data_IF_403621321476
#
_entry.id   IF_403621321476
#
_cell.length_a   1.000
_cell.length_b   1.000
_cell.length_c   1.000
_cell.angle_alpha   90.00
_cell.angle_beta   90.00
_cell.angle_gamma   90.00
#
_symmetry.space_group_name_H-M   'P 1'
#
loop_
_entity.id
_entity.type
_entity.pdbx_description
1 polymer ?
#
# COMPACT_ATOMS: atom_id res chain seq x y z
N UNK A 1 36.38 -28.56 -34.15
CA UNK A 1 35.70 -27.54 -34.45
C UNK A 1 34.04 -27.55 -34.77
N UNK A 2 33.42 -27.18 -33.89
CA UNK A 2 33.48 -25.98 -32.80
C UNK A 2 32.40 -26.43 -31.55
N UNK A 3 32.44 -26.32 -30.95
CA UNK A 3 31.74 -26.69 -29.37
C UNK A 3 30.43 -25.18 -29.22
N UNK A 4 29.35 -25.13 -29.48
CA UNK A 4 28.61 -23.83 -28.83
C UNK A 4 28.64 -24.10 -27.84
N UNK A 5 28.98 -23.40 -26.99
CA UNK A 5 28.03 -22.81 -25.36
C UNK A 5 27.58 -21.95 -25.28
N UNK A 6 26.33 -22.53 -24.58
CA UNK A 6 25.28 -21.40 -24.25
C UNK A 6 25.67 -21.25 -22.86
N UNK A 7 26.09 -19.97 -22.39
CA UNK A 7 26.24 -19.07 -21.32
C UNK A 7 25.01 -18.93 -20.69
N UNK A 8 24.29 -19.52 -20.15
CA UNK A 8 23.05 -19.69 -19.62
C UNK A 8 23.55 -18.68 -18.31
N UNK A 9 23.05 -16.86 -17.68
CA UNK A 9 23.47 -16.54 -16.97
C UNK A 9 22.77 -16.95 -15.40
N UNK A 10 22.61 -17.61 -15.04
CA UNK A 10 22.41 -18.59 -13.18
C UNK A 10 23.35 -18.59 -12.57
N UNK A 11 23.27 -17.19 -12.47
CA UNK A 11 24.60 -16.82 -11.53
C UNK A 11 23.69 -17.50 -9.85
N UNK A 12 24.29 -18.51 -9.87
CA UNK A 12 24.35 -19.61 -8.35
C UNK A 12 24.70 -20.92 -9.16
N UNK A 13 25.75 -21.25 -9.28
CA UNK A 13 25.95 -22.49 -9.38
C UNK A 13 24.79 -23.59 -8.80
N UNK A 14 24.33 -24.82 -9.02
CA UNK A 14 23.90 -26.06 -8.33
C UNK A 14 25.51 -26.92 -8.72
N UNK A 15 25.93 -27.54 -7.99
CA UNK A 15 26.83 -28.29 -7.50
C UNK A 15 25.97 -29.88 -7.43
N UNK A 16 25.52 -30.53 -8.13
CA UNK A 16 24.96 -31.67 -8.07
C UNK A 16 26.54 -32.66 -7.47
N UNK A 17 26.47 -32.95 -6.10
CA UNK A 17 27.27 -33.73 -5.48
C UNK A 17 26.29 -35.21 -4.91
N UNK A 18 26.58 -36.31 -6.11
CA UNK A 18 25.81 -37.29 -5.45
C UNK A 18 26.52 -38.13 -4.59
N UNK A 19 26.01 -37.64 -2.84
CA UNK A 19 27.00 -38.54 -2.37
C UNK A 19 26.14 -38.63 -0.64
N UNK A 20 26.21 -39.77 -0.27
CA UNK A 20 25.01 -40.62 0.80
C UNK A 20 25.35 -39.42 2.11
N UNK A 21 24.20 -38.25 2.70
CA UNK A 21 24.58 -37.57 3.73
C UNK A 21 22.76 -37.03 3.80
N UNK A 22 22.15 -37.57 5.45
CA UNK A 22 20.70 -36.85 5.46
C UNK A 22 21.22 -35.37 5.47
N UNK A 23 20.67 -34.15 4.60
CA UNK A 23 20.10 -33.02 4.99
C UNK A 23 18.38 -32.83 4.91
N UNK A 24 18.24 -32.58 6.14
CA UNK A 24 16.62 -32.17 6.32
C UNK A 24 15.75 -31.90 5.48
N UNK A 25 14.62 -31.82 5.24
CA UNK A 25 13.34 -31.65 5.38
C UNK A 25 13.31 -30.38 5.25
N UNK A 26 13.43 -29.77 3.33
CA UNK A 26 12.30 -28.51 3.24
C UNK A 26 11.11 -28.20 3.55
N UNK A 27 10.95 -28.96 4.15
CA UNK A 27 8.93 -28.84 4.90
C UNK A 27 9.36 -26.95 5.50
N UNK A 28 9.49 -26.00 4.69
CA UNK A 28 9.46 -24.74 4.83
C UNK A 28 9.17 -23.79 3.80
N UNK A 29 9.62 -23.75 2.56
CA UNK A 29 9.53 -22.69 1.78
C UNK A 29 8.67 -22.66 0.84
N UNK A 30 7.37 -23.72 0.80
CA UNK A 30 5.93 -23.74 0.05
C UNK A 30 5.05 -22.76 0.36
N UNK A 31 5.51 -21.80 0.66
CA UNK A 31 4.15 -20.32 0.42
C UNK A 31 4.95 -18.94 0.33
N UNK A 32 6.01 -18.87 -0.30
CA UNK A 32 6.49 -18.08 -1.07
C UNK A 32 5.73 -17.95 -2.35
N UNK A 33 4.77 -16.75 -2.90
CA UNK A 33 4.08 -16.30 -3.62
C UNK A 33 5.14 -15.07 -4.25
N UNK A 34 5.56 -15.43 -5.20
CA UNK A 34 6.11 -14.71 -6.39
C UNK A 34 5.17 -13.55 -6.60
N UNK A 35 5.00 -12.36 -5.98
CA UNK A 35 3.67 -11.46 -6.40
C UNK A 35 4.38 -10.86 -8.01
N UNK A 36 5.70 -10.67 -7.97
CA UNK A 36 6.01 -10.02 -9.41
C UNK A 36 5.41 -10.02 -10.91
N UNK A 37 4.53 -11.23 -10.87
CA UNK A 37 3.81 -11.01 -11.98
C UNK A 37 2.25 -10.45 -11.57
N UNK A 38 2.00 -10.13 -10.74
CA UNK A 38 0.42 -9.71 -10.43
C UNK A 38 0.25 -8.01 -10.85
N UNK A 39 -0.23 -7.72 -11.37
CA UNK A 39 -0.82 -6.60 -12.52
C UNK A 39 -0.72 -5.51 -11.54
N UNK A 40 -1.16 -5.75 -10.39
CA UNK A 40 -1.14 -4.72 -8.80
C UNK A 40 0.08 -4.16 -8.37
N UNK A 41 1.24 -5.03 -8.70
CA UNK A 41 2.71 -4.76 -8.06
C UNK A 41 3.10 -3.18 -8.45
N UNK A 42 2.76 -2.85 -9.35
CA UNK A 42 3.16 -1.46 -9.59
C UNK A 42 2.50 -0.28 -9.54
N UNK A 43 1.22 -0.82 -8.67
CA UNK A 43 0.24 0.52 -7.67
C UNK A 43 1.27 0.51 -6.48
N UNK A 44 1.58 -0.59 -5.78
CA UNK A 44 2.63 -0.23 -4.45
C UNK A 44 4.01 0.24 -4.42
N UNK A 45 4.55 0.80 -6.38
CA UNK A 45 5.85 0.90 -6.25
C UNK A 45 6.29 2.94 -5.31
N UNK A 46 7.25 2.54 -5.06
CA UNK A 46 7.57 3.98 -3.67
C UNK A 46 8.35 4.81 -4.99
N UNK A 47 8.54 4.56 -6.39
CA UNK A 47 9.35 4.78 -7.12
C UNK A 47 8.29 6.68 -7.87
N UNK A 48 9.15 7.41 -7.80
CA UNK A 48 8.13 9.14 -7.89
C UNK A 48 8.25 8.89 -9.18
N UNK A 49 6.93 9.21 -9.38
CA UNK A 49 6.20 9.42 -10.57
C UNK A 49 6.85 11.29 -10.76
N UNK A 50 7.28 11.15 -12.37
CA UNK A 50 7.37 13.03 -12.60
C UNK A 50 6.93 12.92 -14.08
N UNK A 51 6.08 13.76 -14.60
CA UNK A 51 5.47 13.98 -15.66
C UNK A 51 6.34 15.46 -16.28
N UNK A 52 6.95 15.25 -17.28
CA UNK A 52 7.39 16.47 -18.02
C UNK A 52 6.19 17.83 -18.56
N UNK A 53 5.48 17.05 -19.07
CA UNK A 53 3.91 18.21 -19.18
C UNK A 53 3.41 18.18 -17.85
N UNK A 54 2.86 19.07 -17.59
CA UNK A 54 2.29 19.95 -16.80
C UNK A 54 0.30 19.84 -16.56
N UNK A 55 0.55 20.20 -18.26
CA UNK A 55 -0.89 19.93 -18.68
C UNK A 55 -1.74 18.78 -18.71
N UNK A 56 -3.05 18.62 -18.64
CA UNK A 56 -4.08 17.25 -18.67
C UNK A 56 -3.50 16.49 -17.07
N UNK A 57 -3.96 15.53 -16.74
CA UNK A 57 -4.09 14.48 -15.74
C UNK A 57 -3.59 13.02 -15.91
N UNK A 58 -3.47 12.51 -14.85
CA UNK A 58 -2.93 11.08 -15.23
C UNK A 58 -4.11 10.11 -13.54
N UNK A 59 -3.59 9.49 -13.64
CA UNK A 59 -4.42 8.45 -12.51
C UNK A 59 -2.91 7.74 -12.03
N UNK A 60 -3.47 7.67 -10.47
CA UNK A 60 -1.91 6.94 -9.46
C UNK A 60 -3.16 5.83 -8.46
N UNK A 61 -2.32 5.07 -8.05
CA UNK A 61 -2.84 4.63 -6.63
C UNK A 61 -2.21 5.08 -5.26
N UNK A 62 -2.96 5.38 -4.79
CA UNK A 62 -2.87 5.78 -3.23
C UNK A 62 -1.92 4.79 -2.39
N UNK A 63 -1.03 4.04 -1.86
CA UNK A 63 -1.39 2.90 -1.16
C UNK A 63 -1.41 3.20 0.47
N UNK A 64 -1.66 4.85 0.57
CA UNK A 64 -2.07 5.33 1.47
C UNK A 64 -3.75 4.68 2.03
N UNK A 65 -4.60 5.68 1.21
CA UNK A 65 -5.76 5.58 0.82
C UNK A 65 -6.08 4.77 0.34
N UNK A 66 -5.68 3.36 -0.13
CA UNK A 66 -5.81 2.65 -1.09
C UNK A 66 -7.14 2.44 -2.18
N UNK A 67 -6.73 3.71 -2.77
CA UNK A 67 -8.12 3.91 -4.27
C UNK A 67 -6.81 4.90 -4.79
N UNK A 68 -7.28 4.42 -6.38
CA UNK A 68 -6.64 5.47 -7.22
C UNK A 68 -7.16 6.87 -7.16
N UNK A 69 -6.07 7.54 -7.48
CA UNK A 69 -6.99 9.44 -7.38
C UNK A 69 -6.30 9.93 -8.73
N UNK A 70 -6.26 10.97 -9.04
CA UNK A 70 -6.09 11.98 -9.91
C UNK A 70 -5.34 12.83 -9.98
N UNK A 71 -3.97 12.78 -10.64
CA UNK A 71 -3.21 13.83 -10.72
C UNK A 71 -2.27 14.65 -11.50
N UNK A 72 -2.10 15.69 -11.90
CA UNK A 72 -1.49 16.96 -12.60
C UNK A 72 -0.45 16.36 -13.27
N UNK A 73 -0.87 16.29 -15.03
CA UNK A 73 0.50 16.00 -15.87
C UNK A 73 0.47 14.75 -16.63
N UNK A 74 0.81 14.80 -17.71
CA UNK A 74 0.83 13.88 -19.13
C UNK A 74 2.42 13.24 -19.02
N UNK A 75 2.42 12.92 -19.78
CA UNK A 75 3.98 11.99 -20.33
C UNK A 75 5.14 11.81 -18.94
N UNK A 76 4.01 11.17 -18.27
CA UNK A 76 4.93 10.89 -16.80
C UNK A 76 5.89 9.26 -17.18
N UNK A 77 7.00 9.50 -16.44
CA UNK A 77 8.20 8.99 -16.17
C UNK A 77 8.66 8.58 -15.32
N UNK A 78 9.58 7.37 -14.81
CA UNK A 78 9.63 7.04 -13.26
C UNK A 78 9.15 5.63 -12.95
N UNK A 79 8.17 5.66 -11.46
CA UNK A 79 7.80 4.48 -11.47
C UNK A 79 6.28 4.13 -12.36
N UNK A 80 6.29 3.01 -12.14
CA UNK A 80 5.18 2.56 -12.74
C UNK A 80 3.61 2.67 -12.16
N UNK A 81 3.80 3.04 -11.31
CA UNK A 81 2.20 3.50 -10.38
C UNK A 81 1.32 4.87 -11.08
N UNK A 82 1.13 5.03 -12.74
CA UNK A 82 0.61 5.93 -13.29
C UNK A 82 0.09 5.36 -14.19
N UNK A 83 -0.96 5.77 -14.31
CA UNK A 83 -2.42 5.23 -15.30
C UNK A 83 -2.75 6.73 -16.12
N UNK A 84 -3.12 6.10 -17.41
CA UNK A 84 -3.33 7.61 -18.47
C UNK A 84 -4.73 7.63 -17.94
N UNK A 85 -5.63 6.82 -17.46
CA UNK A 85 -7.10 7.31 -16.83
C UNK A 85 -7.20 6.80 -15.64
N UNK A 86 -8.42 6.63 -14.91
CA UNK A 86 -8.97 6.62 -13.58
C UNK A 86 -9.70 4.53 -14.02
N UNK A 87 -10.09 4.41 -14.80
CA UNK A 87 -10.58 3.35 -15.50
C UNK A 87 -9.09 2.16 -15.29
N UNK A 88 -8.32 2.70 -16.49
CA UNK A 88 -7.11 1.55 -16.11
C UNK A 88 -6.48 1.50 -14.97
N UNK A 89 -6.26 2.44 -14.05
CA UNK A 89 -5.67 2.16 -12.42
C UNK A 89 -6.74 1.96 -12.06
N UNK A 90 -8.19 1.90 -11.72
CA UNK A 90 -8.92 0.69 -10.84
C UNK A 90 -8.90 -0.66 -12.13
N UNK A 91 -8.94 -1.30 -12.87
CA UNK A 91 -8.73 -1.66 -13.56
C UNK A 91 -7.33 -2.55 -13.06
N UNK A 92 -6.30 -2.52 -12.49
CA UNK A 92 -5.26 -3.24 -12.27
C UNK A 92 -4.85 -3.11 -10.64
N UNK A 93 -5.64 -2.17 -9.87
CA UNK A 93 -5.51 -2.03 -8.32
C UNK A 93 -6.63 -2.08 -7.71
N UNK A 94 -7.50 -2.00 -8.30
CA UNK A 94 -8.74 -2.50 -6.98
C UNK A 94 -8.53 -3.59 -6.16
N UNK A 95 -7.30 -4.71 -6.96
CA UNK A 95 -7.07 -6.31 -6.18
C UNK A 95 -5.95 -6.15 -5.47
N UNK A 96 -5.38 -4.65 -5.48
CA UNK A 96 -4.33 -4.33 -4.68
C UNK A 96 -4.31 -4.84 -3.27
N UNK A 97 -3.26 -5.12 -2.55
CA UNK A 97 -4.25 -5.11 -0.92
C UNK A 97 -3.84 -4.06 -0.25
N UNK A 98 -5.31 -3.80 0.40
CA UNK A 98 -5.33 -2.31 0.88
C UNK A 98 -4.95 -2.57 1.73
N UNK A 99 -3.79 -0.87 2.17
CA UNK A 99 -3.18 -0.98 3.09
C UNK A 99 -4.12 -1.10 4.62
N UNK A 100 -3.43 -1.31 5.92
CA UNK A 100 -4.00 -1.52 6.87
C UNK A 100 -4.49 -0.43 7.73
N UNK A 101 -4.38 0.85 7.58
CA UNK A 101 -5.14 2.02 7.69
C UNK A 101 -6.13 1.78 6.78
N UNK A 102 -6.59 1.97 5.90
CA UNK A 102 -7.90 2.25 4.54
C UNK A 102 -9.06 0.80 5.03
N UNK A 103 -8.49 -0.11 5.80
CA UNK A 103 -9.77 -1.36 6.15
C UNK A 103 -10.95 -0.91 7.78
N UNK A 104 -11.77 -0.98 7.00
CA UNK A 104 -12.79 -1.03 8.28
C UNK A 104 -12.36 -1.79 9.66
N UNK A 105 -12.96 -1.86 10.72
CA UNK A 105 -12.60 -2.26 12.03
C UNK A 105 -12.89 -3.66 11.95
N UNK A 106 -12.65 -4.43 12.21
CA UNK A 106 -13.67 -5.89 12.35
C UNK A 106 -12.46 -6.54 13.81
N UNK A 107 -13.29 -6.96 14.75
CA UNK A 107 -13.27 -7.60 15.58
C UNK A 107 -13.51 -9.11 16.16
N UNK A 108 -13.77 -9.43 14.47
CA UNK A 108 -13.90 -11.07 14.33
C UNK A 108 -15.58 -11.54 15.63
N UNK A 109 -15.53 -12.83 14.86
CA UNK A 109 -16.55 -13.82 15.79
C UNK A 109 -15.69 -14.06 17.03
N UNK A 110 -14.35 -14.13 17.61
CA UNK A 110 -14.25 -14.70 18.66
C UNK A 110 -14.91 -13.71 19.97
N UNK A 111 -14.45 -14.58 21.21
CA UNK A 111 -15.06 -14.13 22.51
C UNK A 111 -13.89 -13.99 23.12
N UNK A 112 -12.27 -13.57 23.02
CA UNK A 112 -11.68 -13.09 24.08
C UNK A 112 -11.99 -11.34 23.83
N UNK A 113 -10.92 -10.26 24.85
CA UNK A 113 -11.08 -9.31 25.17
C UNK A 113 -10.05 -8.36 24.92
N UNK A 114 -9.46 -8.61 23.48
CA UNK A 114 -7.93 -8.16 23.17
C UNK A 114 -7.98 -6.66 23.20
N UNK A 115 -7.65 -5.53 23.95
CA UNK A 115 -7.59 -4.30 23.71
C UNK A 115 -7.19 -4.20 22.84
N UNK A 116 -7.54 -3.48 21.71
CA UNK A 116 -6.72 -3.19 20.56
C UNK A 116 -6.46 -1.75 19.55
N UNK A 117 -6.18 -1.40 18.58
CA UNK A 117 -6.04 -0.14 18.54
C UNK A 117 -6.66 -0.31 16.50
N UNK A 118 -7.31 0.36 16.54
CA UNK A 118 -7.78 0.96 14.97
C UNK A 118 -7.30 2.13 14.28
N UNK A 119 -7.31 2.27 13.08
CA UNK A 119 -7.58 3.65 12.24
C UNK A 119 -8.77 3.84 11.73
N UNK A 120 -9.60 4.83 12.87
CA UNK A 120 -10.40 5.26 12.11
C UNK A 120 -10.41 6.23 11.14
N UNK A 121 -10.85 6.09 9.87
CA UNK A 121 -10.56 6.77 8.93
C UNK A 121 -11.70 7.98 8.45
N UNK A 122 -12.75 8.05 9.46
CA UNK A 122 -13.70 9.08 9.27
C UNK A 122 -13.45 10.57 10.44
N UNK A 123 -12.51 10.19 11.53
CA UNK A 123 -12.09 10.66 12.39
C UNK A 123 -10.57 11.59 11.89
N UNK A 124 -9.78 10.09 11.38
CA UNK A 124 -8.46 10.46 11.10
C UNK A 124 -7.60 10.16 12.17
N UNK A 125 -8.28 9.33 13.01
CA UNK A 125 -7.75 8.86 14.51
C UNK A 125 -7.40 7.49 14.97
N UNK A 126 -6.52 6.77 15.60
CA UNK A 126 -6.58 5.53 15.86
C UNK A 126 -7.43 5.78 17.00
N UNK A 127 -7.72 4.56 16.95
CA UNK A 127 -9.18 4.63 18.06
C UNK A 127 -8.95 3.45 19.05
N UNK A 128 -8.87 2.86 20.34
CA UNK A 128 -9.31 1.51 20.83
C UNK A 128 -9.99 0.66 20.43
N UNK A 129 -10.38 -0.49 20.34
CA UNK A 129 -11.39 -1.74 20.49
C UNK A 129 -11.02 -2.66 20.68
N UNK A 130 -12.52 -3.57 21.14
CA UNK A 130 -12.17 -4.97 21.43
C UNK A 130 -11.76 -6.11 20.61
N UNK A 131 -10.97 -6.87 20.08
CA UNK A 131 -10.59 -7.90 19.22
C UNK A 131 -10.84 -8.89 19.85
N UNK A 132 -12.04 -10.21 19.02
CA UNK A 132 -12.11 -11.04 19.47
C UNK A 132 -11.48 -11.67 19.94
N UNK A 133 -10.32 -12.02 19.05
CA UNK A 133 -9.03 -13.07 18.98
C UNK A 133 -8.92 -13.97 18.01
N UNK A 134 -9.76 -13.81 17.19
CA UNK A 134 -10.24 -14.85 15.99
C UNK A 134 -9.87 -13.91 14.79
N UNK A 135 -9.76 -14.18 13.29
CA UNK A 135 -9.79 -13.39 12.50
C UNK A 135 -9.73 -11.60 12.32
N UNK A 136 -11.20 -11.30 11.63
CA UNK A 136 -10.33 -9.63 11.72
C UNK A 136 -9.98 -9.14 10.85
N UNK A 137 -8.82 -8.56 10.16
CA UNK A 137 -8.61 -7.42 9.33
C UNK A 137 -6.71 -7.42 10.06
N UNK A 138 -6.44 -6.42 8.91
CA UNK A 138 -4.81 -5.93 9.08
C UNK A 138 -4.86 -4.41 9.96
N UNK A 139 -6.07 -4.08 10.34
CA UNK A 139 -6.61 -2.87 11.08
C UNK A 139 -6.65 -3.06 12.12
N UNK A 140 -5.67 -3.71 13.14
CA UNK A 140 -5.72 -4.40 14.14
C UNK A 140 -3.77 -4.23 15.14
N UNK A 141 -3.64 -2.72 15.70
CA UNK A 141 -2.44 -3.02 16.01
C UNK A 141 -2.09 -3.01 17.56
N UNK A 142 -1.50 -3.11 18.48
CA UNK A 142 -1.31 -3.61 19.46
C UNK A 142 -1.14 -2.60 20.87
N UNK A 143 -0.87 -1.15 20.13
CA UNK A 143 -0.75 0.02 20.61
C UNK A 143 -1.14 1.31 20.16
N UNK A 144 -1.52 2.04 20.66
CA UNK A 144 -1.66 3.71 19.72
C UNK A 144 -0.30 4.02 19.30
N UNK A 145 0.96 3.80 19.66
CA UNK A 145 2.04 3.86 18.83
C UNK A 145 2.08 2.98 17.65
N UNK A 146 1.49 1.99 17.88
CA UNK A 146 2.04 1.58 16.19
C UNK A 146 0.60 1.69 15.71
N UNK A 147 -0.03 2.18 15.88
CA UNK A 147 -1.57 2.41 14.66
C UNK A 147 -0.68 3.94 14.10
N UNK A 148 -0.44 4.66 14.97
CA UNK A 148 -0.09 5.96 14.37
C UNK A 148 1.46 5.95 13.56
N UNK A 149 1.79 5.10 14.00
CA UNK A 149 3.21 4.78 13.41
C UNK A 149 2.67 4.61 11.54
N UNK A 150 2.15 3.78 11.75
CA UNK A 150 1.70 2.78 10.12
C UNK A 150 0.68 3.99 9.41
N UNK A 151 -0.09 4.74 10.58
CA UNK A 151 -1.23 5.48 10.31
C UNK A 151 -0.95 6.95 9.89
N UNK A 152 -0.16 7.33 10.15
CA UNK A 152 0.56 8.66 10.51
C UNK A 152 0.23 9.66 9.53
N UNK A 153 0.44 9.10 8.25
CA UNK A 153 0.46 9.53 7.31
C UNK A 153 -0.90 9.57 6.12
N UNK A 154 -1.67 8.93 6.93
CA UNK A 154 -3.55 8.79 6.23
C UNK A 154 -4.62 9.77 6.96
N UNK A 155 -3.68 10.88 6.19
CA UNK A 155 -4.54 12.54 6.24
C UNK A 155 -5.46 12.24 5.17
N UNK A 156 -6.96 11.74 5.33
CA UNK A 156 -7.44 12.27 4.40
C UNK A 156 -7.90 13.52 4.33
N UNK A 157 -7.19 14.75 3.15
CA UNK A 157 -7.55 15.75 3.27
C UNK A 157 -9.07 16.08 3.97
N UNK A 158 -9.25 16.33 5.40
CA UNK A 158 -10.26 16.77 6.12
C UNK A 158 -11.13 17.69 5.25
N UNK A 159 -12.42 17.48 4.41
CA UNK A 159 -13.51 18.46 4.28
C UNK A 159 -13.53 19.38 5.29
N UNK A 160 -12.87 20.16 5.39
CA UNK A 160 -13.25 21.42 6.52
C UNK A 160 -14.10 22.25 5.44
N UNK A 161 -15.57 22.15 5.53
CA UNK A 161 -16.05 23.50 5.10
C UNK A 161 -15.77 24.61 6.03
N UNK A 162 -14.71 25.45 5.71
CA UNK A 162 -14.66 26.77 6.05
C UNK A 162 -15.88 27.57 5.61
N UNK A 163 -16.89 27.97 6.47
CA UNK A 163 -17.59 29.18 6.29
C UNK A 163 -17.01 30.08 6.80
N UNK A 164 -16.92 31.37 5.77
CA UNK A 164 -16.29 32.49 5.80
C UNK A 164 -17.40 33.55 5.98
N UNK A 165 -17.66 33.50 7.62
CA UNK A 165 -19.11 34.46 7.75
C UNK A 165 -18.04 35.82 7.03
N UNK A 166 -18.33 36.36 6.34
CA UNK A 166 -18.02 37.77 5.84
C UNK A 166 -18.63 38.70 6.85
N UNK A 167 -17.54 38.99 7.79
CA UNK A 167 -17.92 40.06 8.83
C UNK A 167 -16.51 41.04 7.94
N UNK A 168 -17.00 41.79 7.41
CA UNK A 168 -15.74 43.01 7.13
C UNK A 168 -16.14 43.97 8.00
N UNK A 169 -14.56 43.48 9.24
CA UNK A 169 -14.51 44.70 10.22
C UNK A 169 -13.25 45.59 9.90
N UNK A 170 -13.57 47.03 9.72
CA UNK A 170 -12.62 47.98 9.29
C UNK A 170 -11.70 47.79 10.20
N UNK A 171 -10.34 47.77 9.45
CA UNK A 171 -9.11 48.38 10.00
C UNK A 171 -9.04 49.12 10.42
N UNK A 172 -8.32 49.78 12.26
CA UNK A 172 -8.09 50.79 11.96
C UNK A 172 -6.17 51.34 11.62
N UNK A 173 -6.40 52.73 10.75
CA UNK A 173 -5.44 52.76 10.54
C UNK A 173 -4.58 53.74 11.68
N UNK A 174 -3.09 53.56 12.23
CA UNK A 174 -2.43 54.32 13.11
C UNK A 174 -1.30 54.17 12.92
#
# INVERSE_FOLDING_TARGET
MRALVCFLHFGVAGIAIAGWGRLSSAEGLSGMEIYEFSGWVSCLDRDNVTCENKSGTHASYNPLTGKCEVLVGTDCGGGENHFTNMTECNKTCNDAPKPPCSLEMKDGPGRALHRRWYFNTSTAECQPFLYGGMLGNANNFENLKECQGNCSGFSLFKKVNVSIDGSLSSVPSS
#
